data_IF_387956643448
#
_entry.id   IF_387956643448
#
_cell.length_a   1.000
_cell.length_b   1.000
_cell.length_c   1.000
_cell.angle_alpha   90.00
_cell.angle_beta   90.00
_cell.angle_gamma   90.00
#
_symmetry.space_group_name_H-M   'P 1'
#
loop_
_entity.id
_entity.type
_entity.pdbx_description
1 polymer ?
#
# COMPACT_ATOMS: atom_id res chain seq x y z
N UNK A 1 -7.50 65.53 13.54
CA UNK A 1 -7.10 64.37 14.15
C UNK A 1 -7.77 63.85 12.82
N UNK A 2 -6.64 63.24 12.26
CA UNK A 2 -6.81 62.62 10.72
C UNK A 2 -7.68 61.49 10.51
N UNK A 3 -8.51 61.92 9.65
CA UNK A 3 -9.00 61.03 8.41
C UNK A 3 -8.63 59.91 7.88
N UNK A 4 -9.03 58.80 8.01
CA UNK A 4 -8.29 57.51 6.42
C UNK A 4 -8.92 56.15 7.38
N UNK A 5 -9.82 56.25 6.27
CA UNK A 5 -10.65 54.48 5.77
C UNK A 5 -9.13 54.10 5.28
N UNK A 6 -8.50 52.77 5.18
CA UNK A 6 -7.78 52.11 4.46
C UNK A 6 -7.82 50.56 4.59
N UNK A 7 -9.04 49.87 3.53
CA UNK A 7 -8.98 48.73 2.62
C UNK A 7 -8.53 47.56 3.70
N UNK A 8 -9.22 46.94 3.39
CA UNK A 8 -8.55 44.89 3.57
C UNK A 8 -7.71 44.88 2.49
N UNK A 9 -6.97 44.25 2.66
CA UNK A 9 -6.08 43.22 2.10
C UNK A 9 -6.46 42.07 2.24
N UNK A 10 -7.25 40.89 1.92
CA UNK A 10 -7.69 39.42 1.95
C UNK A 10 -6.42 38.85 1.37
N UNK A 11 -5.39 38.36 2.31
CA UNK A 11 -4.38 37.78 1.81
C UNK A 11 -4.71 36.63 1.38
N UNK A 12 -5.07 36.33 0.39
CA UNK A 12 -5.59 34.80 -0.09
C UNK A 12 -4.24 34.20 -0.37
N UNK A 13 -3.99 33.43 0.48
CA UNK A 13 -2.90 32.40 0.40
C UNK A 13 -3.34 31.43 -0.39
N UNK A 14 -2.45 32.02 -2.09
CA UNK A 14 -2.81 30.63 -2.52
C UNK A 14 -1.67 29.72 -2.35
N UNK A 15 -2.21 28.48 -1.06
CA UNK A 15 -1.46 27.41 -0.73
C UNK A 15 -1.14 27.01 -2.25
N UNK A 16 0.08 26.57 -3.12
CA UNK A 16 0.48 26.47 -4.43
C UNK A 16 0.45 25.08 -4.21
N UNK A 17 -0.02 24.14 -4.03
CA UNK A 17 -0.03 22.42 -4.08
C UNK A 17 1.29 21.92 -5.21
N UNK A 18 2.08 22.14 -4.69
CA UNK A 18 3.27 21.29 -5.86
C UNK A 18 2.97 19.95 -5.47
N UNK A 19 2.27 19.63 -6.27
CA UNK A 19 2.23 18.39 -6.43
C UNK A 19 3.42 17.35 -7.51
N UNK A 20 3.89 16.21 -7.31
CA UNK A 20 5.12 15.77 -8.10
C UNK A 20 4.31 16.02 -9.36
N UNK A 21 5.62 16.34 -9.97
CA UNK A 21 5.50 16.64 -11.66
C UNK A 21 5.32 15.85 -12.61
N UNK A 22 4.95 14.77 -12.04
CA UNK A 22 4.18 14.06 -13.40
C UNK A 22 2.90 13.23 -12.63
N UNK A 23 2.68 14.20 -11.75
CA UNK A 23 0.81 13.63 -11.20
C UNK A 23 1.45 11.71 -9.98
N UNK A 24 2.10 11.32 -9.81
CA UNK A 24 2.26 10.40 -9.04
C UNK A 24 1.56 10.44 -7.28
N UNK A 25 1.50 10.10 -6.77
CA UNK A 25 1.50 9.80 -5.37
C UNK A 25 2.22 9.38 -4.30
N UNK A 26 2.28 9.80 -3.38
CA UNK A 26 3.12 9.39 -2.45
C UNK A 26 1.44 8.62 -1.37
N UNK A 27 2.10 7.74 -1.28
CA UNK A 27 0.86 6.95 -0.44
C UNK A 27 1.83 6.14 0.91
N UNK A 28 1.07 6.29 1.58
CA UNK A 28 1.37 5.78 3.22
C UNK A 28 0.56 4.56 3.63
N UNK A 29 0.40 3.37 4.43
CA UNK A 29 -0.60 3.23 5.50
C UNK A 29 -0.55 2.14 6.20
N UNK A 30 -1.03 1.37 6.57
CA UNK A 30 -1.18 0.66 8.08
C UNK A 30 -2.26 -1.08 7.40
N UNK A 31 -1.37 -1.91 7.24
CA UNK A 31 -1.71 -3.53 7.54
C UNK A 31 -1.96 -4.14 8.75
N UNK A 32 -2.75 -5.05 9.30
CA UNK A 32 -2.92 -5.67 10.25
C UNK A 32 -3.53 -6.95 9.74
N UNK A 33 -3.23 -7.91 10.45
CA UNK A 33 -4.19 -9.19 10.16
C UNK A 33 -3.85 -10.27 11.54
N UNK A 34 -5.91 -10.26 11.52
CA UNK A 34 -6.45 -10.73 12.83
C UNK A 34 -6.01 -9.58 13.84
N UNK A 35 -5.66 -8.25 14.03
CA UNK A 35 -5.77 -7.31 14.70
C UNK A 35 -4.24 -7.15 14.99
N UNK A 36 -3.06 -7.72 14.56
CA UNK A 36 -2.16 -7.79 15.39
C UNK A 36 -1.21 -6.87 13.61
N UNK A 37 -0.31 -5.49 14.00
CA UNK A 37 0.90 -5.45 12.85
C UNK A 37 1.11 -6.69 12.02
N UNK A 38 0.75 -6.38 10.26
CA UNK A 38 1.61 -7.26 9.37
C UNK A 38 3.19 -7.23 9.91
N UNK A 39 4.06 -8.56 10.32
CA UNK A 39 5.30 -8.13 11.03
C UNK A 39 6.38 -8.05 9.61
N UNK A 40 6.23 -8.67 8.75
CA UNK A 40 6.87 -8.58 6.86
C UNK A 40 5.53 -8.95 6.08
N UNK A 41 5.73 -8.21 4.39
CA UNK A 41 5.15 -8.16 3.57
C UNK A 41 5.20 -7.51 2.64
N UNK A 42 4.20 -7.94 1.18
CA UNK A 42 4.72 -7.01 0.46
C UNK A 42 3.20 -6.52 -0.11
N UNK A 43 3.07 -5.47 -0.27
CA UNK A 43 1.88 -5.04 -1.00
C UNK A 43 1.70 -3.91 -2.95
N UNK A 44 0.68 -5.02 -3.57
CA UNK A 44 0.86 -4.67 -4.88
C UNK A 44 -0.08 -3.74 -4.89
N UNK A 45 -0.13 -2.79 -5.99
CA UNK A 45 -1.09 -1.90 -6.05
C UNK A 45 -1.29 -1.96 -7.57
N UNK A 46 -2.26 -3.05 -8.58
CA UNK A 46 -2.49 -2.93 -9.91
C UNK A 46 -3.31 -2.30 -10.68
N UNK A 47 -3.44 -1.03 -11.58
CA UNK A 47 -4.13 -0.25 -11.76
C UNK A 47 -5.37 -1.13 -12.11
N UNK A 48 -6.66 -0.75 -12.06
CA UNK A 48 -7.90 -1.30 -13.60
C UNK A 48 -8.14 -0.37 -14.70
N UNK A 49 -7.52 0.54 -14.43
CA UNK A 49 -7.46 1.60 -15.70
C UNK A 49 -6.08 1.62 -16.13
N UNK A 50 -5.67 2.76 -16.41
CA UNK A 50 -4.28 3.07 -17.31
C UNK A 50 -3.44 3.48 -16.08
N UNK A 51 -2.29 3.30 -16.02
CA UNK A 51 -1.02 3.90 -15.09
C UNK A 51 0.16 2.85 -14.80
N UNK A 52 0.97 2.89 -14.27
CA UNK A 52 2.00 2.25 -13.30
C UNK A 52 1.15 1.80 -12.46
N UNK A 53 1.75 -0.36 -12.03
CA UNK A 53 1.56 -0.97 -10.93
C UNK A 53 2.93 -0.26 -10.11
N UNK A 54 2.23 0.11 -8.40
CA UNK A 54 3.19 0.65 -7.94
C UNK A 54 3.14 -0.75 -6.88
N UNK A 55 4.29 -0.29 -5.83
CA UNK A 55 4.55 -1.50 -4.44
C UNK A 55 5.50 -1.03 -3.44
N UNK A 56 5.10 -1.90 -2.48
CA UNK A 56 5.63 -1.23 -1.15
C UNK A 56 6.00 -3.05 -0.39
N UNK A 57 7.35 -3.13 0.68
CA UNK A 57 7.18 -3.58 1.28
C UNK A 57 6.15 -2.95 2.75
N UNK A 58 5.95 -3.83 3.50
CA UNK A 58 5.24 -3.26 4.43
C UNK A 58 6.28 -3.91 5.76
N UNK A 59 6.15 -3.25 6.99
CA UNK A 59 7.12 -3.89 8.31
C UNK A 59 6.60 -3.17 9.35
N UNK A 60 6.26 -4.43 10.03
CA UNK A 60 5.80 -3.80 11.71
C UNK A 60 4.17 -3.00 11.07
N UNK A 61 3.73 -3.90 9.98
CA UNK A 61 2.45 -3.16 9.67
C UNK A 61 2.15 -2.10 8.81
N UNK A 62 3.68 -1.12 8.56
CA UNK A 62 3.61 0.09 7.77
C UNK A 62 4.13 0.01 6.80
N UNK A 63 3.73 0.69 5.49
CA UNK A 63 4.37 1.07 4.27
C UNK A 63 4.76 2.63 3.60
N UNK A 64 5.20 2.62 2.95
CA UNK A 64 5.37 3.89 2.13
C UNK A 64 5.59 3.99 0.75
N UNK A 65 5.00 3.82 -0.07
CA UNK A 65 5.36 4.29 -1.62
C UNK A 65 5.61 6.18 -1.72
N UNK A 66 6.56 6.40 -1.85
CA UNK A 66 7.08 7.58 -2.52
C UNK A 66 6.82 8.20 -3.94
N UNK A 67 6.68 9.14 -3.70
CA UNK A 67 5.93 9.61 -4.88
C UNK A 67 6.51 9.17 -6.57
N UNK A 68 8.01 9.17 -6.43
CA UNK A 68 8.97 9.02 -7.85
C UNK A 68 8.55 7.78 -8.01
N UNK A 69 7.94 6.68 -7.08
CA UNK A 69 7.70 5.16 -7.64
C UNK A 69 6.29 5.20 -7.45
N UNK A 70 5.55 6.33 -7.04
CA UNK A 70 3.85 6.25 -6.53
C UNK A 70 2.91 5.79 -7.62
N UNK A 71 1.93 5.22 -7.48
CA UNK A 71 0.74 5.24 -8.32
C UNK A 71 0.12 6.46 -8.95
N UNK A 72 -0.72 6.62 -9.77
CA UNK A 72 -1.12 7.56 -10.45
C UNK A 72 -2.46 7.92 -9.58
N UNK A 73 -3.55 8.88 -9.28
CA UNK A 73 -4.92 8.93 -9.52
C UNK A 73 -5.36 8.07 -9.78
N UNK A 74 -6.60 7.05 -9.57
CA UNK A 74 -7.22 6.25 -10.05
C UNK A 74 -7.58 4.64 -9.15
N UNK A 75 -7.95 3.62 -9.89
CA UNK A 75 -8.95 2.61 -9.19
C UNK A 75 -7.76 1.25 -9.41
N UNK A 76 -7.75 0.77 -8.60
CA UNK A 76 -6.51 -0.01 -7.98
C UNK A 76 -6.77 -1.73 -7.67
N UNK A 77 -6.43 -2.65 -7.73
CA UNK A 77 -6.47 -4.09 -7.47
C UNK A 77 -5.33 -3.85 -5.99
N UNK A 78 -5.94 -4.36 -5.26
CA UNK A 78 -4.98 -4.28 -4.15
C UNK A 78 -4.34 -6.06 -3.68
N UNK A 79 -3.15 -6.57 -4.16
CA UNK A 79 -2.67 -7.63 -3.66
C UNK A 79 -1.88 -7.53 -2.35
N UNK A 80 -2.00 -8.21 -1.24
CA UNK A 80 -1.69 -8.21 -0.12
C UNK A 80 -0.48 -9.74 0.03
N UNK A 81 0.72 -9.64 -0.15
CA UNK A 81 1.54 -11.18 0.21
C UNK A 81 2.78 -11.42 1.33
N UNK A 82 1.76 -12.23 2.42
CA UNK A 82 2.99 -12.33 3.85
C UNK A 82 3.35 -14.13 3.87
N UNK A 83 4.34 -14.08 3.99
CA UNK A 83 5.40 -15.11 4.15
C UNK A 83 5.42 -15.69 5.60
N UNK A 84 5.26 -16.97 5.83
CA UNK A 84 6.22 -17.38 6.88
C UNK A 84 6.84 -18.63 7.22
N UNK A 85 7.95 -18.93 7.35
CA UNK A 85 8.36 -20.15 7.52
C UNK A 85 7.67 -21.26 8.21
N UNK A 86 8.02 -22.51 7.89
CA UNK A 86 7.40 -23.35 8.18
C UNK A 86 8.43 -24.65 8.94
N UNK A 87 9.34 -24.30 9.30
CA UNK A 87 10.47 -24.72 10.06
C UNK A 87 10.81 -25.79 9.09
N UNK A 88 10.67 -25.73 7.96
CA UNK A 88 11.00 -26.97 6.91
C UNK A 88 12.10 -26.36 6.25
N UNK A 89 13.42 -27.27 5.61
CA UNK A 89 14.63 -26.86 5.02
C UNK A 89 14.56 -27.29 3.48
N UNK A 90 13.60 -27.24 2.34
CA UNK A 90 13.94 -27.51 1.47
C UNK A 90 15.43 -27.19 0.17
N UNK A 91 15.52 -27.80 -0.91
CA UNK A 91 15.86 -28.13 -2.02
C UNK A 91 15.37 -26.91 -3.12
N UNK A 92 15.58 -25.66 -3.29
CA UNK A 92 14.81 -24.86 -4.46
C UNK A 92 14.79 -25.21 -6.03
N UNK A 93 16.28 -26.25 -6.06
CA UNK A 93 17.15 -26.84 -7.34
C UNK A 93 17.11 -28.07 -7.01
N UNK A 94 16.56 -28.51 -8.44
CA UNK A 94 16.62 -29.97 -8.00
C UNK A 94 18.40 -30.75 -8.48
N UNK A 95 18.99 -29.60 -9.02
CA UNK A 95 20.17 -29.82 -9.48
C UNK A 95 21.47 -29.40 -8.55
N UNK A 96 20.85 -29.25 -7.20
CA UNK A 96 21.77 -28.71 -6.30
C UNK A 96 21.12 -28.98 -4.84
N UNK A 97 21.00 -30.39 -4.32
CA UNK A 97 19.95 -31.10 -3.62
C UNK A 97 20.70 -30.58 -2.36
N UNK A 98 21.81 -30.33 -1.90
CA UNK A 98 22.44 -30.00 -0.97
C UNK A 98 22.40 -28.44 -0.55
N UNK A 99 21.73 -27.96 -1.47
CA UNK A 99 21.35 -25.86 -1.40
C UNK A 99 20.13 -26.12 -0.63
N UNK A 100 20.09 -25.85 0.86
CA UNK A 100 18.60 -26.06 1.45
C UNK A 100 18.29 -24.34 1.80
N UNK A 101 17.16 -24.06 1.87
CA UNK A 101 16.69 -22.79 2.36
C UNK A 101 15.55 -22.59 2.97
N UNK A 102 15.13 -22.06 4.40
CA UNK A 102 14.03 -22.42 4.68
C UNK A 102 12.47 -22.38 3.34
N UNK A 103 11.63 -22.78 3.91
CA UNK A 103 10.81 -23.18 3.17
C UNK A 103 9.78 -21.90 3.93
N UNK A 104 9.33 -21.31 3.04
CA UNK A 104 8.01 -20.35 3.58
C UNK A 104 6.60 -20.19 2.91
N UNK A 105 5.72 -20.09 3.27
CA UNK A 105 4.20 -19.87 3.32
C UNK A 105 3.40 -19.12 3.15
N UNK A 106 2.89 -18.81 2.03
CA UNK A 106 1.89 -17.62 2.22
C UNK A 106 0.82 -18.03 3.58
N UNK A 107 0.29 -17.17 4.57
CA UNK A 107 -0.53 -17.45 5.66
C UNK A 107 -1.55 -16.51 5.40
N UNK A 108 -1.77 -15.43 4.43
CA UNK A 108 -2.67 -14.71 4.24
C UNK A 108 -3.89 -15.41 3.29
N UNK A 109 -5.23 -15.52 3.60
CA UNK A 109 -6.10 -16.15 2.82
C UNK A 109 -6.28 -15.49 1.38
N UNK A 110 -6.26 -16.54 0.40
CA UNK A 110 -6.19 -16.29 -0.73
C UNK A 110 -6.73 -15.07 -1.50
N UNK A 111 -8.18 -14.58 -0.86
CA UNK A 111 -8.81 -13.57 -1.08
C UNK A 111 -8.40 -12.06 -1.01
N UNK A 112 -6.81 -11.93 -0.40
CA UNK A 112 -6.14 -10.75 -0.53
C UNK A 112 -4.61 -11.02 -1.27
N UNK A 113 -4.46 -12.13 -2.10
CA UNK A 113 -3.06 -12.54 -2.90
C UNK A 113 -3.12 -12.86 -4.13
N UNK A 114 -3.71 -14.42 -4.33
CA UNK A 114 -4.19 -15.16 -5.42
C UNK A 114 -5.33 -14.74 -6.26
N UNK A 115 -6.89 -14.16 -5.17
CA UNK A 115 -7.98 -13.86 -5.80
C UNK A 115 -7.82 -12.05 -5.93
N UNK A 116 -6.94 -11.75 -5.38
CA UNK A 116 -6.83 -9.80 -5.03
C UNK A 116 -8.42 -9.30 -4.95
N UNK A 117 -9.32 -9.71 -3.87
CA UNK A 117 -10.85 -9.23 -3.91
C UNK A 117 -10.83 -7.88 -3.10
N UNK A 118 -9.39 -6.99 -2.84
CA UNK A 118 -9.70 -6.05 -2.27
C UNK A 118 -9.68 -5.23 -3.18
N UNK A 119 -10.41 -3.40 -3.86
CA UNK A 119 -10.20 -2.53 -4.61
C UNK A 119 -9.56 -1.42 -3.30
N UNK A 120 -9.01 -0.34 -4.26
CA UNK A 120 -8.44 0.80 -3.54
C UNK A 120 -8.66 1.75 -4.57
N UNK A 121 -9.32 2.96 -4.59
CA UNK A 121 -9.48 4.20 -5.12
C UNK A 121 -8.47 5.30 -4.68
N UNK A 122 -7.92 5.64 -5.15
CA UNK A 122 -6.62 6.85 -5.02
C UNK A 122 -7.04 8.31 -5.71
N UNK A 123 -6.57 9.39 -4.61
CA UNK A 123 -6.73 10.11 -4.97
C UNK A 123 -5.78 11.38 -4.29
N UNK A 124 -5.20 12.42 -4.62
CA UNK A 124 -4.51 13.52 -4.04
C UNK A 124 -4.99 13.66 -2.72
N UNK A 125 -6.24 13.75 -2.07
CA UNK A 125 -6.94 13.99 -0.89
C UNK A 125 -6.86 12.87 -0.31
N UNK A 126 -6.92 11.48 -0.58
CA UNK A 126 -6.65 10.63 0.43
C UNK A 126 -5.10 9.59 0.15
N UNK A 127 -4.34 9.98 0.94
CA UNK A 127 -2.78 9.42 0.80
C UNK A 127 -2.38 8.34 2.08
N UNK A 128 -3.34 7.84 2.89
CA UNK A 128 -3.32 7.19 3.85
C UNK A 128 -4.21 6.38 3.76
N UNK A 129 -4.12 4.51 4.08
CA UNK A 129 -4.81 3.91 3.69
C UNK A 129 -4.90 2.57 4.98
N UNK A 130 -5.55 2.14 5.26
CA UNK A 130 -5.84 1.15 6.44
C UNK A 130 -6.64 -0.18 6.00
N UNK A 131 -5.56 -1.36 5.92
CA UNK A 131 -6.37 -2.50 5.65
C UNK A 131 -6.40 -3.50 6.65
N UNK A 132 -7.43 -3.59 6.96
CA UNK A 132 -7.34 -4.90 8.77
C UNK A 132 -8.03 -6.34 7.94
N UNK A 133 -6.87 -6.94 8.00
CA UNK A 133 -7.02 -8.32 7.36
C UNK A 133 -7.38 -9.44 8.07
N UNK A 134 -8.27 -10.32 7.80
CA UNK A 134 -9.36 -11.56 8.57
C UNK A 134 -8.38 -12.57 8.19
N UNK A 135 -7.96 -13.74 8.90
CA UNK A 135 -8.41 -14.99 8.65
C UNK A 135 -9.77 -15.66 8.21
N UNK A 136 -10.84 -15.44 8.85
CA UNK A 136 -12.10 -15.62 8.76
C UNK A 136 -12.66 -14.88 7.41
N UNK A 137 -13.33 -15.58 6.39
CA UNK A 137 -13.84 -15.27 5.36
C UNK A 137 -15.39 -14.86 5.90
N UNK A 138 -15.25 -13.32 5.49
CA UNK A 138 -16.92 -12.23 5.68
C UNK A 138 -18.13 -12.82 5.48
N UNK A 139 -17.93 -13.65 4.99
CA UNK A 139 -19.11 -14.58 4.25
C UNK A 139 -19.41 -15.80 4.71
N UNK A 140 -18.86 -16.39 5.74
CA UNK A 140 -18.66 -17.91 6.64
C UNK A 140 -20.42 -18.39 6.23
N UNK A 141 -20.26 -19.53 5.70
CA UNK A 141 -21.20 -20.54 6.26
C UNK A 141 -20.17 -21.64 6.54
#
# INVERSE_FOLDING_TARGET
MLRGILIALTAIALIGCGGPKDGRLKITGEVTFDGEPLKDGYLTLQPLGDGPSAGARIQDGRFTIDAERGPKPGEYRVSIEAMRETGKMISIDSAFPEEKQPQTVQYLPKRYNERSELTQELSPESKHFVWNLTSKDPGGK
#
